data_IF_155839455781
#
_entry.id   IF_155839455781
#
_cell.length_a   1.000
_cell.length_b   1.000
_cell.length_c   1.000
_cell.angle_alpha   90.00
_cell.angle_beta   90.00
_cell.angle_gamma   90.00
#
_symmetry.space_group_name_H-M   'P 1'
#
loop_
_entity.id
_entity.type
_entity.pdbx_description
1 polymer ?
#
# COMPACT_ATOMS: atom_id res chain seq x y z
N UNK A 1 20.19 14.23 39.25
CA UNK A 1 21.47 13.76 39.21
C UNK A 1 21.71 12.27 39.25
N UNK A 2 22.05 11.19 37.98
CA UNK A 2 23.11 11.59 37.42
C UNK A 2 23.40 10.56 36.44
N UNK A 3 23.41 10.73 35.24
CA UNK A 3 23.88 9.42 34.67
C UNK A 3 23.70 10.05 32.63
N UNK A 4 24.10 10.98 32.69
CA UNK A 4 23.97 11.30 30.89
C UNK A 4 25.90 11.64 31.08
N UNK A 5 26.52 11.33 30.77
CA UNK A 5 27.98 11.95 30.34
C UNK A 5 28.50 10.89 29.90
N UNK A 6 28.92 10.66 28.62
CA UNK A 6 29.91 10.46 27.59
C UNK A 6 29.98 11.26 26.25
N UNK A 7 30.61 12.39 25.71
CA UNK A 7 31.49 12.55 25.26
C UNK A 7 31.33 11.81 23.44
N UNK A 8 30.98 12.56 22.38
CA UNK A 8 31.66 13.91 22.10
C UNK A 8 32.93 14.23 22.43
N UNK A 9 33.94 13.49 21.11
CA UNK A 9 35.12 13.95 20.65
C UNK A 9 34.82 13.72 19.15
N UNK A 10 35.45 15.00 18.87
CA UNK A 10 35.57 15.69 17.34
C UNK A 10 36.73 14.79 16.88
N UNK A 11 36.65 14.70 16.02
CA UNK A 11 36.78 13.83 14.52
C UNK A 11 37.09 14.75 13.43
N UNK A 12 38.63 15.71 13.85
CA UNK A 12 38.86 16.93 12.80
C UNK A 12 39.08 16.74 11.82
N UNK A 13 38.86 17.26 10.96
CA UNK A 13 39.13 17.52 9.10
C UNK A 13 40.48 18.17 9.08
N UNK A 14 41.15 17.86 8.58
CA UNK A 14 42.08 18.73 7.58
C UNK A 14 41.73 18.92 6.59
N UNK A 15 41.42 19.97 5.69
CA UNK A 15 41.65 20.83 4.67
C UNK A 15 42.76 20.11 3.80
N UNK A 16 43.16 19.56 2.51
CA UNK A 16 43.01 20.45 0.84
C UNK A 16 42.55 18.99 -0.33
N UNK A 17 41.52 19.08 -1.11
CA UNK A 17 42.06 19.25 -2.71
C UNK A 17 40.75 19.66 -2.91
N UNK A 18 40.77 20.59 -4.03
CA UNK A 18 39.70 21.24 -4.94
C UNK A 18 40.16 20.31 -6.09
N UNK A 19 39.32 19.43 -6.36
CA UNK A 19 39.07 18.80 -8.04
C UNK A 19 37.52 18.28 -7.95
N UNK A 20 36.94 19.37 -8.92
CA UNK A 20 36.03 19.29 -10.41
C UNK A 20 34.76 18.71 -9.69
N UNK A 21 33.83 19.46 -9.65
CA UNK A 21 32.41 19.65 -10.37
C UNK A 21 31.83 18.54 -10.36
N UNK A 22 30.80 17.83 -10.29
CA UNK A 22 29.49 16.82 -11.05
C UNK A 22 28.72 16.59 -9.66
N UNK A 23 28.03 17.44 -10.09
CA UNK A 23 26.38 16.79 -10.01
C UNK A 23 25.66 16.35 -8.89
N UNK A 24 24.93 17.34 -7.91
CA UNK A 24 24.37 17.44 -7.34
C UNK A 24 22.56 17.80 -7.53
N UNK A 25 22.33 17.62 -8.94
CA UNK A 25 21.67 17.38 -9.95
C UNK A 25 21.27 16.10 -9.82
N UNK A 26 20.88 15.09 -9.01
CA UNK A 26 20.19 13.60 -8.72
C UNK A 26 19.14 14.35 -8.40
N UNK A 27 18.00 15.21 -8.73
CA UNK A 27 16.38 14.55 -7.97
C UNK A 27 16.61 13.31 -8.13
N UNK A 28 16.39 12.65 -7.27
CA UNK A 28 16.05 11.32 -7.06
C UNK A 28 14.36 11.56 -7.39
N UNK A 29 14.03 10.84 -9.21
CA UNK A 29 12.77 10.61 -9.34
C UNK A 29 12.17 10.52 -7.88
N UNK A 30 11.47 11.32 -7.09
CA UNK A 30 10.66 11.24 -5.98
C UNK A 30 9.43 9.76 -6.67
N UNK A 31 9.42 8.97 -5.53
CA UNK A 31 9.05 7.47 -6.13
C UNK A 31 7.38 8.25 -5.93
N UNK A 32 7.03 8.26 -7.51
CA UNK A 32 5.58 8.65 -7.51
C UNK A 32 5.08 7.01 -7.15
N UNK A 33 4.94 7.60 -6.39
CA UNK A 33 3.92 5.93 -6.20
C UNK A 33 3.03 5.46 -7.75
N UNK A 34 3.36 4.97 -8.03
CA UNK A 34 2.28 4.90 -9.81
C UNK A 34 1.20 3.74 -9.30
N UNK A 35 0.07 4.86 -9.09
CA UNK A 35 -1.38 3.92 -8.83
C UNK A 35 -1.76 2.74 -9.75
N UNK A 36 -1.42 1.83 -8.92
CA UNK A 36 -1.61 0.02 -9.68
C UNK A 36 -3.18 0.00 -9.66
N UNK A 37 -3.59 -0.57 -10.29
CA UNK A 37 -4.78 -1.54 -10.81
C UNK A 37 -4.97 -2.83 -10.49
N UNK A 38 -5.31 -3.19 -9.37
CA UNK A 38 -5.44 -4.64 -9.35
C UNK A 38 -7.11 -5.61 -9.40
N UNK A 39 -7.14 -6.11 -10.30
CA UNK A 39 -8.63 -6.88 -10.94
C UNK A 39 -8.48 -8.07 -9.86
N UNK A 40 -9.84 -7.91 -8.78
CA UNK A 40 -9.51 -8.89 -8.30
C UNK A 40 -11.09 -9.50 -8.42
N UNK A 41 -11.46 -10.82 -8.12
CA UNK A 41 -12.73 -11.58 -8.28
C UNK A 41 -13.66 -11.19 -7.09
N UNK A 42 -15.05 -10.93 -6.94
CA UNK A 42 -15.97 -10.76 -6.05
C UNK A 42 -16.93 -11.77 -5.97
N UNK A 43 -17.48 -12.28 -4.74
CA UNK A 43 -18.85 -13.03 -4.88
C UNK A 43 -20.28 -12.64 -5.17
N UNK A 44 -21.00 -12.73 -5.82
CA UNK A 44 -22.37 -11.58 -6.14
C UNK A 44 -22.83 -11.18 -4.82
N UNK A 45 -22.92 -11.76 -3.60
CA UNK A 45 -22.87 -10.82 -2.24
C UNK A 45 -22.50 -9.79 -1.96
N UNK A 46 -21.37 -10.68 -2.10
CA UNK A 46 -20.44 -9.10 -1.63
C UNK A 46 -20.28 -8.13 -2.51
N UNK A 47 -19.97 -8.31 -3.79
CA UNK A 47 -19.99 -7.39 -5.02
C UNK A 47 -21.39 -6.40 -4.77
N UNK A 48 -22.73 -6.96 -4.27
CA UNK A 48 -24.61 -5.69 -4.26
C UNK A 48 -23.89 -5.33 -3.29
N UNK A 49 -23.03 -5.48 -1.71
CA UNK A 49 -22.97 -4.56 -0.89
C UNK A 49 -21.85 -3.56 -0.81
N UNK A 50 -20.57 -3.64 -1.88
CA UNK A 50 -19.85 -2.89 -1.99
C UNK A 50 -20.65 -2.08 -2.85
N UNK A 51 -21.38 -2.05 -4.25
CA UNK A 51 -22.18 -1.64 -5.04
C UNK A 51 -23.08 -0.58 -4.61
N UNK A 52 -23.66 -1.15 -3.70
CA UNK A 52 -24.61 -0.15 -2.70
C UNK A 52 -24.20 0.66 -1.35
N UNK A 53 -22.26 0.93 -1.29
CA UNK A 53 -21.87 1.28 -0.41
C UNK A 53 -21.87 1.23 1.07
N UNK A 54 -23.14 -0.27 1.35
CA UNK A 54 -23.29 -0.92 2.53
C UNK A 54 -22.05 -1.54 2.89
N UNK A 55 -20.74 -1.54 2.07
CA UNK A 55 -19.58 -2.35 2.60
C UNK A 55 -18.52 -1.56 1.61
N UNK A 56 -17.84 -1.02 2.63
CA UNK A 56 -16.18 -0.50 2.20
C UNK A 56 -14.84 -0.34 2.32
N UNK A 57 -14.98 -2.32 2.58
CA UNK A 57 -13.37 -2.32 3.05
C UNK A 57 -13.37 -3.93 2.17
N UNK A 58 -12.06 -4.68 1.60
CA UNK A 58 -12.43 -5.90 1.14
C UNK A 58 -11.07 -6.79 2.18
N UNK A 59 -11.08 -8.04 2.10
CA UNK A 59 -10.12 -8.29 3.25
C UNK A 59 -9.38 -9.84 2.03
N UNK A 60 -7.99 -9.61 1.99
CA UNK A 60 -7.18 -10.26 1.47
C UNK A 60 -5.84 -10.31 1.61
N UNK A 61 -5.41 -11.68 0.97
CA UNK A 61 -3.50 -12.15 1.34
C UNK A 61 -2.95 -10.95 0.65
N UNK A 62 -2.11 -10.42 1.16
CA UNK A 62 -1.33 -9.14 0.50
C UNK A 62 -0.04 -9.72 -0.51
N UNK A 63 -0.24 -10.85 -1.04
CA UNK A 63 0.54 -11.49 -2.10
C UNK A 63 0.82 -10.22 -2.97
N UNK A 64 -0.01 -9.15 -3.46
CA UNK A 64 0.68 -8.09 -4.36
C UNK A 64 1.06 -6.88 -3.99
N UNK A 65 1.28 -6.72 -2.63
CA UNK A 65 1.80 -5.27 -2.46
C UNK A 65 0.88 -4.72 -2.59
N UNK A 66 -0.30 -4.47 -1.78
CA UNK A 66 -1.74 -3.29 -1.84
C UNK A 66 -0.82 -1.90 -1.39
N UNK A 67 -0.91 -1.03 -1.70
CA UNK A 67 -0.88 0.47 -1.53
C UNK A 67 -1.67 1.40 -1.60
N UNK A 68 -1.87 2.17 -0.41
CA UNK A 68 -3.04 3.63 -0.51
C UNK A 68 -2.37 4.26 -1.77
N UNK A 69 -3.76 4.78 -2.20
CA UNK A 69 -3.57 5.44 -3.80
C UNK A 69 -3.96 4.25 -4.90
N UNK A 70 -4.08 2.94 -4.60
CA UNK A 70 -4.13 2.07 -5.54
C UNK A 70 -5.62 1.77 -6.01
N UNK A 71 -5.57 1.43 -7.24
CA UNK A 71 -7.33 1.17 -7.33
C UNK A 71 -7.52 -0.73 -7.87
N UNK A 72 -8.84 -0.72 -6.87
CA UNK A 72 -9.08 -2.00 -6.75
C UNK A 72 -10.31 -2.19 -7.71
N UNK A 73 -10.42 -3.15 -8.84
CA UNK A 73 -11.68 -3.06 -9.67
C UNK A 73 -12.31 -4.78 -9.32
N UNK A 74 -12.90 -4.69 -8.40
CA UNK A 74 -13.68 -5.58 -8.48
C UNK A 74 -14.82 -6.40 -9.33
N UNK A 75 -14.58 -7.76 -9.53
CA UNK A 75 -15.01 -8.26 -10.77
C UNK A 75 -16.06 -9.42 -10.39
N UNK A 76 -16.90 -9.13 -10.44
CA UNK A 76 -17.98 -9.95 -10.65
C UNK A 76 -18.11 -11.16 -10.62
N UNK A 77 -18.16 -12.69 -10.02
CA UNK A 77 -17.55 -13.72 -10.41
C UNK A 77 -18.58 -15.12 -9.45
N UNK A 78 -18.88 -15.89 -10.88
CA UNK A 78 -19.78 -16.84 -10.16
C UNK A 78 -18.86 -18.18 -9.30
N UNK A 79 -18.79 -18.73 -8.16
CA UNK A 79 -18.13 -20.17 -8.36
C UNK A 79 -18.49 -21.05 -8.38
N UNK A 80 -20.54 -21.39 -8.88
CA UNK A 80 -20.51 -22.13 -8.90
C UNK A 80 -20.79 -22.96 -10.74
N UNK A 81 -20.89 -21.57 -11.68
CA UNK A 81 -20.34 -21.61 -12.79
C UNK A 81 -19.08 -21.70 -13.44
N UNK A 82 -18.26 -21.29 -12.50
CA UNK A 82 -16.34 -20.69 -12.95
C UNK A 82 -16.61 -19.71 -13.67
N UNK A 83 -17.44 -19.03 -13.98
CA UNK A 83 -17.36 -17.80 -14.93
C UNK A 83 -17.79 -16.32 -14.21
N UNK A 84 -17.73 -15.06 -15.01
CA UNK A 84 -17.55 -14.06 -14.92
C UNK A 84 -19.04 -13.59 -15.51
N UNK A 85 -19.48 -12.83 -14.39
CA UNK A 85 -21.39 -11.98 -15.01
C UNK A 85 -21.16 -10.84 -14.99
N UNK A 86 -19.87 -10.42 -15.53
CA UNK A 86 -19.53 -9.01 -16.65
C UNK A 86 -19.43 -7.62 -15.65
N UNK A 87 -20.31 -7.68 -14.09
CA UNK A 87 -19.88 -6.47 -13.80
C UNK A 87 -19.13 -6.29 -12.87
N UNK A 88 -18.87 -5.19 -12.75
CA UNK A 88 -17.21 -4.87 -12.77
C UNK A 88 -17.47 -2.92 -11.81
N UNK A 89 -16.79 -3.20 -10.94
CA UNK A 89 -16.74 -2.29 -9.66
C UNK A 89 -15.25 -1.69 -9.13
N UNK A 90 -15.22 -0.26 -9.73
CA UNK A 90 -13.34 0.36 -9.44
C UNK A 90 -13.84 1.28 -8.45
N UNK A 91 -12.96 1.01 -7.71
CA UNK A 91 -12.38 1.67 -5.83
C UNK A 91 -11.39 2.09 -5.89
N UNK A 92 -10.88 3.40 -4.73
CA UNK A 92 -10.11 3.32 -4.12
C UNK A 92 -8.78 2.87 -3.20
N UNK A 93 -8.22 2.75 -2.93
CA UNK A 93 -7.67 2.29 -1.32
C UNK A 93 -7.44 3.39 -0.65
N UNK A 94 -8.35 3.39 0.45
CA UNK A 94 -7.69 4.59 1.24
C UNK A 94 -7.16 4.75 2.47
N UNK A 95 -7.12 3.04 2.85
CA UNK A 95 -6.45 2.69 4.04
C UNK A 95 -6.22 1.18 3.96
N UNK A 96 -5.00 0.74 4.57
CA UNK A 96 -4.66 -0.32 4.98
C UNK A 96 -4.48 -0.76 5.99
N UNK A 97 -5.55 -1.69 6.66
CA UNK A 97 -5.02 -2.57 7.94
C UNK A 97 -4.34 -3.85 8.07
N UNK A 98 -2.79 -3.77 8.27
CA UNK A 98 -2.43 -5.14 8.27
C UNK A 98 -2.55 -6.47 9.44
N UNK A 99 -2.54 -7.37 8.78
CA UNK A 99 -2.95 -8.62 9.96
C UNK A 99 -1.77 -8.36 10.89
N UNK A 100 -1.93 -9.77 11.61
CA UNK A 100 -1.06 -10.15 13.18
C UNK A 100 -1.34 -9.38 14.23
N UNK A 101 -2.41 -8.75 14.28
CA UNK A 101 -3.14 -8.43 15.30
C UNK A 101 -4.43 -8.57 15.13
N UNK A 102 -5.48 -7.90 16.20
CA UNK A 102 -7.38 -8.57 16.52
C UNK A 102 -7.40 -9.43 15.55
N UNK A 103 -6.32 -10.36 15.94
CA UNK A 103 -7.36 -11.74 15.22
C UNK A 103 -7.43 -11.74 13.53
N UNK A 104 -6.58 -11.28 13.25
CA UNK A 104 -6.67 -11.34 11.74
C UNK A 104 -4.68 -12.11 11.66
N UNK A 105 -4.73 -13.06 10.59
CA UNK A 105 -3.32 -13.47 10.29
C UNK A 105 -2.37 -12.20 9.60
N UNK A 106 -1.33 -12.46 10.11
CA UNK A 106 0.07 -11.96 9.59
C UNK A 106 -0.03 -11.65 7.79
N UNK A 107 -0.05 -12.22 7.01
CA UNK A 107 -0.32 -12.21 5.97
C UNK A 107 -1.14 -11.54 5.34
N UNK A 108 -2.34 -11.40 6.26
CA UNK A 108 -3.69 -10.62 5.15
C UNK A 108 -3.89 -9.20 6.03
N UNK A 109 -4.45 -8.76 5.02
CA UNK A 109 -5.12 -7.23 5.08
C UNK A 109 -6.25 -6.70 4.87
N UNK A 110 -6.82 -5.60 5.74
CA UNK A 110 -8.18 -5.27 5.53
C UNK A 110 -8.07 -4.17 4.54
N UNK A 111 -8.07 -3.83 3.43
CA UNK A 111 -8.14 -2.71 2.52
C UNK A 111 -9.67 -1.65 2.80
N UNK A 112 -9.10 -0.30 3.11
CA UNK A 112 -10.84 0.43 3.32
C UNK A 112 -10.30 0.97 2.03
N UNK A 113 -11.75 0.73 1.39
CA UNK A 113 -12.45 1.50 0.15
C UNK A 113 -12.95 2.87 0.10
N UNK A 114 -13.11 3.75 -0.79
CA UNK A 114 -13.94 5.31 -1.13
C UNK A 114 -15.20 4.78 -1.45
N UNK A 115 -16.00 4.88 -0.88
CA UNK A 115 -17.28 4.62 -1.43
C UNK A 115 -18.05 5.86 -2.09
#
# INVERSE_FOLDING_TARGET
MHLWCLLMTDNFLPFVSLRVVALWSIILPIPTATMTTHYLKCLPEHFNRSASGLKNYEIRLNDRNFQIGDRIVLREYDLAENSYLGRELERKIEHILYGGQFGLDSEHVILELSV
#
